data_IF_370682396396
#
_entry.id   IF_370682396396
#
_cell.length_a   1.000
_cell.length_b   1.000
_cell.length_c   1.000
_cell.angle_alpha   90.00
_cell.angle_beta   90.00
_cell.angle_gamma   90.00
#
_symmetry.space_group_name_H-M   'P 1'
#
loop_
_entity.id
_entity.type
_entity.pdbx_description
1 polymer ?
#
# COMPACT_ATOMS: atom_id res chain seq x y z
N UNK A 1 -12.57 -35.78 -27.74
CA UNK A 1 -12.95 -35.63 -26.10
C UNK A 1 -12.98 -36.93 -25.52
N UNK A 2 -11.69 -37.36 -24.92
CA UNK A 2 -11.63 -38.64 -23.59
C UNK A 2 -12.02 -38.12 -22.78
N UNK A 3 -12.27 -36.78 -22.46
CA UNK A 3 -13.04 -36.39 -20.62
C UNK A 3 -14.41 -36.72 -20.64
N UNK A 4 -15.17 -37.02 -21.96
CA UNK A 4 -16.30 -37.45 -21.95
C UNK A 4 -16.79 -39.41 -21.82
N UNK A 5 -15.30 -40.10 -22.02
CA UNK A 5 -15.50 -41.29 -22.05
C UNK A 5 -15.16 -41.90 -20.74
N UNK A 6 -14.04 -40.71 -19.88
CA UNK A 6 -13.31 -41.32 -18.40
C UNK A 6 -14.42 -40.87 -17.13
N UNK A 7 -15.53 -39.55 -17.60
CA UNK A 7 -16.05 -38.70 -16.66
C UNK A 7 -14.96 -38.16 -15.67
N UNK A 8 -13.87 -37.77 -16.19
CA UNK A 8 -12.73 -37.53 -14.96
C UNK A 8 -12.02 -35.99 -15.98
N UNK A 9 -11.98 -35.12 -14.90
CA UNK A 9 -11.35 -33.44 -15.69
C UNK A 9 -10.44 -33.34 -14.77
N UNK A 10 -8.94 -32.72 -15.16
CA UNK A 10 -8.03 -32.18 -14.02
C UNK A 10 -8.18 -30.66 -13.85
N UNK A 11 -8.23 -30.44 -12.93
CA UNK A 11 -8.21 -29.15 -12.42
C UNK A 11 -6.95 -28.85 -11.74
N UNK A 12 -6.15 -28.13 -12.41
CA UNK A 12 -4.97 -27.06 -12.30
C UNK A 12 -4.91 -25.89 -11.84
N UNK A 13 -5.96 -24.96 -11.81
CA UNK A 13 -6.30 -24.00 -11.10
C UNK A 13 -6.05 -23.60 -9.41
N UNK A 14 -6.33 -24.76 -9.00
CA UNK A 14 -6.05 -24.99 -7.61
C UNK A 14 -5.86 -26.03 -6.95
N UNK A 15 -5.29 -25.73 -5.40
CA UNK A 15 -4.94 -27.13 -4.77
C UNK A 15 -5.96 -28.05 -4.29
N UNK A 16 -5.95 -28.97 -3.59
CA UNK A 16 -6.98 -30.05 -3.59
C UNK A 16 -7.83 -29.38 -2.56
N UNK A 17 -7.01 -28.68 -1.04
CA UNK A 17 -7.60 -28.03 0.17
C UNK A 17 -8.82 -26.83 -0.55
N UNK A 18 -8.00 -26.18 -1.28
CA UNK A 18 -9.32 -25.05 -1.93
C UNK A 18 -10.46 -25.22 -2.75
N UNK A 19 -10.02 -26.78 -3.74
CA UNK A 19 -11.19 -27.31 -4.26
C UNK A 19 -12.43 -27.52 -3.20
N UNK A 20 -11.74 -28.57 -2.20
CA UNK A 20 -12.75 -28.96 -1.38
C UNK A 20 -13.70 -27.78 -0.12
N UNK A 21 -13.24 -26.79 0.16
CA UNK A 21 -13.86 -25.39 0.22
C UNK A 21 -14.35 -25.33 -0.78
N UNK A 22 -14.25 -24.86 -1.94
CA UNK A 22 -14.95 -24.63 -2.77
C UNK A 22 -16.51 -25.45 -2.79
N UNK A 23 -15.96 -27.06 -2.73
CA UNK A 23 -16.94 -27.82 -3.00
C UNK A 23 -18.02 -27.75 -1.70
N UNK A 24 -17.65 -27.84 -0.47
CA UNK A 24 -18.32 -27.49 0.44
C UNK A 24 -19.00 -26.44 0.68
N UNK A 25 -18.87 -25.45 0.17
CA UNK A 25 -19.82 -23.99 -0.30
C UNK A 25 -20.74 -24.01 -1.04
N UNK A 26 -20.22 -24.85 -2.30
CA UNK A 26 -21.42 -25.22 -3.62
C UNK A 26 -22.69 -26.10 -2.99
N UNK A 27 -21.99 -27.05 -1.78
CA UNK A 27 -23.36 -28.01 -0.94
C UNK A 27 -24.48 -27.05 -0.61
N UNK A 28 -25.61 -27.36 -1.22
CA UNK A 28 -26.85 -27.03 -0.29
C UNK A 28 -26.71 -26.94 1.11
N UNK A 29 -26.62 -28.51 1.43
CA UNK A 29 -27.26 -28.60 2.78
C UNK A 29 -25.99 -28.06 3.73
N UNK A 30 -24.22 -27.59 3.35
CA UNK A 30 -23.49 -27.77 4.13
C UNK A 30 -22.55 -26.54 4.26
N UNK A 31 -22.46 -25.92 2.52
CA UNK A 31 -22.60 -24.67 2.20
C UNK A 31 -23.11 -23.58 2.75
N UNK A 32 -23.85 -23.80 3.32
CA UNK A 32 -24.63 -22.72 4.19
C UNK A 32 -23.38 -22.03 5.93
N UNK A 33 -23.10 -23.19 6.10
CA UNK A 33 -21.95 -22.81 7.24
C UNK A 33 -20.32 -22.83 6.52
N UNK A 34 -20.09 -22.40 5.51
CA UNK A 34 -18.71 -22.60 5.09
C UNK A 34 -18.60 -20.67 5.36
N UNK A 35 -17.84 -20.25 5.57
CA UNK A 35 -17.31 -18.89 5.98
C UNK A 35 -16.40 -18.26 5.02
N UNK A 36 -16.46 -17.70 3.87
CA UNK A 36 -15.32 -17.15 3.33
C UNK A 36 -14.74 -16.14 4.49
N UNK A 37 -13.41 -16.46 4.92
CA UNK A 37 -12.60 -15.77 5.50
C UNK A 37 -11.07 -15.21 4.77
N UNK A 38 -9.80 -14.72 5.46
CA UNK A 38 -8.99 -14.69 4.45
C UNK A 38 -8.19 -15.62 4.10
N UNK A 39 -8.41 -16.58 5.21
CA UNK A 39 -7.15 -17.97 5.24
C UNK A 39 -8.00 -18.36 3.49
N UNK A 40 -9.39 -18.94 2.93
CA UNK A 40 -9.48 -19.13 2.10
C UNK A 40 -9.96 -18.31 0.89
N UNK A 41 -10.09 -16.92 0.79
CA UNK A 41 -11.02 -15.96 0.39
C UNK A 41 -9.95 -16.08 -1.41
N UNK A 42 -8.45 -16.29 -0.99
CA UNK A 42 -7.95 -15.63 -2.61
C UNK A 42 -8.11 -17.60 -3.27
N UNK A 43 -8.22 -18.72 -2.67
CA UNK A 43 -8.45 -19.63 -3.77
C UNK A 43 -9.67 -20.04 -3.58
N UNK A 44 -10.98 -19.90 -3.04
CA UNK A 44 -11.74 -19.76 -3.69
C UNK A 44 -12.21 -18.44 -4.61
N UNK A 45 -11.71 -17.45 -4.74
CA UNK A 45 -11.72 -16.49 -5.71
C UNK A 45 -11.66 -16.98 -7.17
N UNK A 46 -9.94 -17.26 -7.16
CA UNK A 46 -9.83 -17.85 -8.60
C UNK A 46 -10.50 -19.27 -8.92
N UNK A 47 -11.43 -19.57 -8.26
CA UNK A 47 -12.06 -20.85 -8.33
C UNK A 47 -13.68 -20.54 -8.65
N UNK A 48 -14.05 -19.36 -8.21
CA UNK A 48 -15.20 -18.50 -8.80
C UNK A 48 -15.26 -17.94 -9.98
N UNK A 49 -13.49 -17.52 -9.93
CA UNK A 49 -13.51 -16.88 -11.40
C UNK A 49 -13.59 -17.53 -12.44
N UNK A 50 -12.85 -18.87 -12.22
CA UNK A 50 -13.25 -20.00 -13.45
C UNK A 50 -13.86 -20.45 -13.62
N UNK A 51 -14.96 -21.08 -12.37
CA UNK A 51 -16.16 -21.58 -12.62
C UNK A 51 -17.46 -20.24 -12.80
N UNK A 52 -17.02 -19.02 -12.90
CA UNK A 52 -18.31 -17.87 -12.92
C UNK A 52 -19.12 -17.71 -12.14
N UNK A 53 -18.87 -18.16 -11.01
CA UNK A 53 -19.52 -17.67 -9.94
C UNK A 53 -19.68 -16.55 -9.14
N UNK A 54 -20.56 -15.42 -9.81
CA UNK A 54 -20.23 -14.12 -9.30
C UNK A 54 -20.40 -13.70 -8.05
N UNK A 55 -21.14 -14.34 -7.64
CA UNK A 55 -21.82 -14.38 -5.73
C UNK A 55 -20.91 -14.36 -5.23
N UNK A 56 -20.34 -15.69 -5.41
CA UNK A 56 -18.91 -16.06 -4.98
C UNK A 56 -18.20 -15.19 -5.04
N UNK A 57 -17.39 -14.98 -6.00
CA UNK A 57 -16.51 -14.02 -6.45
C UNK A 57 -16.64 -12.44 -5.88
N UNK A 58 -17.93 -11.63 -5.23
CA UNK A 58 -17.89 -10.59 -4.69
C UNK A 58 -17.87 -10.62 -3.37
N UNK A 59 -18.37 -12.08 -3.03
CA UNK A 59 -17.81 -12.29 -1.11
C UNK A 59 -16.78 -12.27 -1.55
N UNK A 60 -15.71 -13.07 -1.79
CA UNK A 60 -13.91 -13.72 -1.72
C UNK A 60 -13.53 -11.80 -1.64
N UNK A 61 -13.97 -11.24 -3.04
CA UNK A 61 -13.18 -9.80 -3.39
C UNK A 61 -13.58 -8.65 -1.95
N UNK A 62 -14.75 -8.59 -1.60
CA UNK A 62 -15.15 -8.11 0.15
C UNK A 62 -14.32 -8.01 1.26
N UNK A 63 -14.15 -9.52 1.26
CA UNK A 63 -12.92 -10.36 2.39
C UNK A 63 -11.70 -9.31 1.92
N UNK A 64 -11.01 -9.65 0.48
CA UNK A 64 -9.78 -9.27 0.51
C UNK A 64 -9.59 -8.31 0.31
N UNK A 65 -10.51 -7.16 -0.10
CA UNK A 65 -10.14 -5.63 0.16
C UNK A 65 -9.65 -5.64 1.46
N UNK A 66 -10.07 -6.02 2.70
CA UNK A 66 -9.94 -5.33 4.29
C UNK A 66 -8.23 -6.53 4.85
N UNK A 67 -7.96 -7.09 3.58
CA UNK A 67 -6.71 -7.72 4.17
C UNK A 67 -5.61 -6.68 3.21
N UNK A 68 -4.31 -7.12 3.44
CA UNK A 68 -3.27 -5.99 3.18
C UNK A 68 -3.02 -5.80 2.14
N UNK A 69 -2.51 -5.15 1.21
CA UNK A 69 -2.18 -5.05 0.54
C UNK A 69 -0.91 -6.18 -0.14
N UNK A 70 -0.90 -6.75 -1.27
CA UNK A 70 0.16 -6.97 -1.57
C UNK A 70 0.73 -7.39 -3.01
N UNK A 71 1.57 -7.78 -3.45
CA UNK A 71 1.49 -8.36 -5.30
C UNK A 71 1.15 -9.16 -5.99
N UNK A 72 1.12 -9.82 -4.75
CA UNK A 72 -0.13 -11.15 -5.07
C UNK A 72 -1.44 -11.01 -5.27
N UNK A 73 -2.00 -10.04 -4.59
CA UNK A 73 -2.91 -9.58 -4.49
C UNK A 73 -3.18 -8.76 -5.92
N UNK A 74 -2.50 -8.29 -6.22
CA UNK A 74 -2.90 -7.07 -7.22
C UNK A 74 -3.10 -7.94 -8.54
N UNK A 75 -2.01 -9.18 -8.84
CA UNK A 75 -2.05 -10.01 -9.80
C UNK A 75 -3.43 -11.17 -9.92
N UNK A 76 -3.13 -11.40 -8.50
CA UNK A 76 -5.20 -12.19 -8.09
C UNK A 76 -6.25 -11.03 -8.71
N UNK A 77 -6.26 -9.76 -8.53
CA UNK A 77 -7.27 -8.82 -9.02
C UNK A 77 -7.39 -8.62 -10.11
N UNK A 78 -6.28 -8.44 -11.14
CA UNK A 78 -5.83 -8.45 -12.73
C UNK A 78 -6.75 -9.31 -13.23
N UNK A 79 -6.21 -10.70 -13.04
CA UNK A 79 -6.65 -11.98 -13.36
C UNK A 79 -7.84 -12.67 -13.25
N UNK A 80 -8.59 -12.14 -12.10
CA UNK A 80 -10.02 -12.10 -11.99
C UNK A 80 -10.92 -10.90 -12.45
N UNK A 81 -10.31 -10.09 -13.11
CA UNK A 81 -11.33 -8.49 -13.61
C UNK A 81 -11.58 -8.03 -13.05
N UNK A 82 -11.10 -7.60 -11.59
CA UNK A 82 -11.73 -7.25 -10.17
C UNK A 82 -11.09 -5.71 -10.54
N UNK A 83 -10.97 -4.83 -11.54
CA UNK A 83 -10.57 -3.26 -11.51
C UNK A 83 -10.73 -2.19 -10.38
N UNK A 84 -11.75 -1.87 -9.87
CA UNK A 84 -11.82 -1.71 -8.73
C UNK A 84 -10.91 -1.35 -7.85
N UNK A 85 -10.73 -2.94 -7.15
CA UNK A 85 -9.71 -3.50 -6.34
C UNK A 85 -8.29 -3.72 -6.78
N UNK A 86 -7.75 -3.96 -8.29
CA UNK A 86 -6.66 -4.02 -9.07
C UNK A 86 -5.94 -2.47 -8.72
N UNK A 87 -7.17 -1.10 -9.10
CA UNK A 87 -6.49 0.09 -9.01
C UNK A 87 -6.20 0.40 -7.53
N UNK A 88 -6.58 0.29 -6.98
CA UNK A 88 -6.95 0.22 -5.29
C UNK A 88 -5.41 -0.14 -5.27
N UNK A 89 -5.20 -1.42 -5.13
CA UNK A 89 -3.84 -2.12 -5.49
C UNK A 89 -2.73 -1.47 -5.68
N UNK A 90 -2.74 -1.00 -6.75
CA UNK A 90 -1.78 -0.18 -7.58
C UNK A 90 -1.42 0.98 -7.32
N UNK A 91 -2.24 1.46 -6.65
CA UNK A 91 -2.13 2.77 -5.37
C UNK A 91 -1.34 2.62 -4.66
N UNK A 92 -1.97 1.48 -3.84
CA UNK A 92 -1.05 1.75 -2.25
C UNK A 92 0.21 0.88 -2.58
N UNK A 93 0.36 0.60 -3.67
CA UNK A 93 1.46 -0.56 -4.03
C UNK A 93 2.88 0.64 -4.15
N UNK A 94 2.49 1.31 -5.02
CA UNK A 94 2.90 2.36 -5.42
C UNK A 94 3.40 3.91 -4.66
N UNK A 95 2.26 3.34 -3.54
CA UNK A 95 2.57 4.45 -2.44
C UNK A 95 3.91 4.04 -1.19
N UNK A 96 3.60 2.46 -1.23
CA UNK A 96 4.70 1.88 -0.36
C UNK A 96 5.76 1.35 -1.28
N UNK A 97 6.28 1.60 -2.26
CA UNK A 97 7.28 0.99 -3.04
C UNK A 97 8.56 0.41 -2.78
N UNK A 98 8.77 0.55 -2.14
CA UNK A 98 10.27 -0.13 -0.75
C UNK A 98 9.76 -0.77 -0.04
N UNK A 99 8.66 -0.94 0.43
CA UNK A 99 7.72 -1.93 1.37
C UNK A 99 7.84 -3.43 0.43
N UNK A 100 7.54 -3.53 -1.07
CA UNK A 100 7.43 -4.54 -1.66
C UNK A 100 7.92 -5.18 -2.36
N UNK A 101 7.93 -6.45 -2.84
CA UNK A 101 8.65 -7.16 -3.93
C UNK A 101 7.99 -7.02 -5.29
N UNK A 102 8.51 -6.20 -6.41
CA UNK A 102 8.14 -6.04 -7.37
C UNK A 102 8.97 -7.33 -8.35
N UNK A 103 9.48 -8.17 -8.31
CA UNK A 103 9.57 -9.13 -8.95
C UNK A 103 8.96 -10.24 -9.89
N UNK A 104 7.30 -10.34 -9.25
CA UNK A 104 6.43 -10.76 -9.50
C UNK A 104 6.10 -10.30 -10.77
N UNK A 105 5.60 -9.08 -10.65
CA UNK A 105 5.27 -7.89 -12.01
C UNK A 105 6.10 -7.96 -13.21
N UNK A 106 7.03 -8.27 -13.22
CA UNK A 106 7.87 -8.93 -14.62
C UNK A 106 7.04 -10.02 -15.31
N UNK A 107 6.21 -10.61 -14.74
CA UNK A 107 5.38 -11.53 -15.77
C UNK A 107 4.03 -10.66 -16.07
N UNK A 108 3.66 -9.42 -15.79
CA UNK A 108 2.54 -8.74 -15.78
C UNK A 108 3.19 -7.59 -16.04
N UNK A 109 3.64 -7.20 -17.22
CA UNK A 109 4.21 -5.77 -17.96
C UNK A 109 3.15 -4.55 -17.14
N UNK A 110 1.79 -4.89 -17.84
CA UNK A 110 0.65 -3.74 -17.76
C UNK A 110 0.59 -3.69 -16.37
N UNK A 111 0.84 -4.65 -14.98
CA UNK A 111 0.60 -4.07 -14.31
C UNK A 111 1.88 -3.33 -13.10
N UNK A 112 3.05 -3.77 -14.07
CA UNK A 112 4.65 -3.20 -13.93
C UNK A 112 4.36 -1.59 -14.05
N UNK A 113 4.18 -1.64 -14.99
CA UNK A 113 3.74 -0.36 -16.28
C UNK A 113 2.50 0.37 -15.28
N UNK A 114 1.40 0.13 -14.40
CA UNK A 114 0.91 0.93 -13.59
C UNK A 114 1.26 1.06 -12.40
N UNK A 115 1.55 0.34 -11.85
CA UNK A 115 2.58 0.72 -10.61
C UNK A 115 3.44 1.78 -10.78
N UNK A 116 4.48 1.57 -11.54
CA UNK A 116 5.71 2.54 -12.27
C UNK A 116 5.21 3.94 -12.06
N UNK A 117 3.62 3.71 -13.27
CA UNK A 117 3.44 5.57 -13.10
C UNK A 117 2.84 5.67 -12.13
N UNK A 118 2.42 5.50 -11.52
CA UNK A 118 1.84 6.02 -10.11
C UNK A 118 2.80 6.24 -9.36
N UNK A 119 3.94 5.75 -8.94
CA UNK A 119 4.75 5.88 -8.04
C UNK A 119 6.05 7.08 -8.71
N UNK A 120 5.92 7.32 -9.59
CA UNK A 120 6.82 8.07 -10.50
C UNK A 120 5.91 9.68 -10.11
N UNK A 121 4.61 9.55 -10.60
CA UNK A 121 3.84 10.97 -10.52
C UNK A 121 4.32 11.52 -8.73
N UNK A 122 4.00 10.58 -8.00
CA UNK A 122 4.38 10.39 -6.03
C UNK A 122 5.33 10.96 -5.99
N UNK A 123 6.93 10.45 -6.83
CA UNK A 123 7.97 10.85 -6.60
C UNK A 123 8.05 12.19 -6.66
N UNK A 124 7.73 12.38 -8.31
CA UNK A 124 7.85 13.73 -8.84
C UNK A 124 7.44 15.05 -7.39
N UNK A 125 6.17 14.70 -7.37
CA UNK A 125 5.71 15.88 -5.84
C UNK A 125 6.44 15.73 -4.54
N UNK A 126 6.98 14.21 -4.38
CA UNK A 126 7.94 14.55 -3.02
C UNK A 126 8.93 15.31 -3.70
N UNK A 127 9.90 15.05 -4.91
CA UNK A 127 11.08 15.89 -5.36
C UNK A 127 10.71 17.69 -4.92
N UNK A 128 9.73 18.02 -6.26
CA UNK A 128 8.92 19.17 -6.07
C UNK A 128 9.13 20.15 -4.54
N UNK A 129 8.36 19.61 -3.80
CA UNK A 129 8.07 19.96 -1.88
C UNK A 129 9.61 19.48 -1.03
N UNK A 130 10.57 18.68 -1.50
CA UNK A 130 11.87 18.93 -1.21
C UNK A 130 12.88 19.97 -1.77
N UNK A 131 12.80 20.72 -2.54
CA UNK A 131 12.90 21.46 -3.64
C UNK A 131 12.31 22.89 -2.93
N UNK A 132 11.04 23.05 -1.99
CA UNK A 132 10.30 24.01 -1.67
C UNK A 132 10.86 24.35 -0.35
N UNK A 133 11.37 23.47 0.58
CA UNK A 133 11.83 23.01 1.77
C UNK A 133 13.48 23.68 1.87
N UNK A 134 13.69 23.32 0.71
CA UNK A 134 15.09 23.92 0.13
C UNK A 134 15.09 25.15 0.52
N UNK A 135 14.10 26.16 -0.45
CA UNK A 135 14.45 27.11 -0.81
C UNK A 135 13.63 27.92 0.31
N UNK A 136 13.19 27.38 1.28
CA UNK A 136 12.37 28.19 2.36
C UNK A 136 13.43 28.04 3.57
N UNK A 137 14.13 27.08 3.88
CA UNK A 137 15.40 26.83 4.36
C UNK A 137 16.49 28.21 5.02
N UNK A 138 16.68 29.32 4.02
CA UNK A 138 17.38 30.19 4.46
C UNK A 138 16.09 31.37 5.24
N UNK A 139 15.54 31.39 4.58
CA UNK A 139 14.33 31.98 4.67
C UNK A 139 13.78 32.02 6.37
N UNK A 140 13.63 30.78 6.63
CA UNK A 140 13.32 30.23 8.25
C UNK A 140 14.21 30.50 9.02
N UNK A 141 16.08 30.68 8.38
CA UNK A 141 16.73 31.15 9.67
C UNK A 141 17.25 32.40 9.32
N UNK A 142 16.86 33.16 8.41
CA UNK A 142 17.35 34.60 8.78
C UNK A 142 16.15 35.14 9.72
N UNK A 143 14.63 34.40 9.65
CA UNK A 143 13.26 34.97 10.73
C UNK A 143 13.88 34.65 11.88
N UNK A 144 14.49 33.06 12.18
CA UNK A 144 15.44 32.75 13.08
C UNK A 144 16.34 33.84 13.93
N UNK A 145 17.23 34.18 13.08
CA UNK A 145 18.43 35.07 13.42
C UNK A 145 17.55 36.63 14.15
N UNK A 146 16.75 36.84 13.28
CA UNK A 146 15.81 38.22 13.73
C UNK A 146 15.18 37.97 15.15
N UNK A 147 14.27 36.84 15.41
CA UNK A 147 13.63 37.01 16.24
C UNK A 147 14.71 36.56 17.74
N UNK A 148 15.82 35.62 17.64
CA UNK A 148 17.15 35.53 17.98
C UNK A 148 17.72 37.27 18.45
N UNK A 149 17.62 37.92 17.74
CA UNK A 149 18.44 39.58 17.96
C UNK A 149 17.12 40.20 18.94
N UNK A 150 15.89 40.02 18.35
CA UNK A 150 14.67 40.56 19.18
C UNK A 150 14.61 40.56 20.28
N UNK A 151 14.77 39.04 21.33
CA UNK A 151 14.61 38.66 22.10
C UNK A 151 15.94 38.78 23.01
N UNK A 152 16.88 38.61 22.70
CA UNK A 152 18.49 38.89 23.46
C UNK A 152 18.12 40.44 23.68
N UNK A 153 17.74 41.36 22.76
CA UNK A 153 17.75 42.58 22.88
C UNK A 153 17.02 43.14 24.23
N UNK A 154 15.71 42.12 24.66
CA UNK A 154 14.64 42.71 25.17
C UNK A 154 14.97 42.31 26.56
N UNK A 155 15.53 41.11 26.50
CA UNK A 155 16.07 40.30 27.94
C UNK A 155 17.03 41.08 28.75
N UNK A 156 16.72 41.57 30.07
CA UNK A 156 17.17 42.39 30.65
C UNK A 156 17.39 40.97 32.22
N UNK A 157 18.55 41.17 32.81
CA UNK A 157 18.52 40.69 34.35
C UNK A 157 19.25 41.75 35.26
N UNK A 158 18.56 41.77 36.03
CA UNK A 158 19.22 42.61 37.26
C UNK A 158 19.15 44.20 36.54
N UNK A 159 17.76 44.59 35.64
CA UNK A 159 17.95 46.08 34.97
C UNK A 159 19.33 45.97 33.78
N UNK A 160 20.59 45.03 33.74
CA UNK A 160 21.39 45.21 32.68
C UNK A 160 21.01 44.37 31.44
N UNK A 161 21.11 44.89 30.80
CA UNK A 161 20.41 43.72 28.92
C UNK A 161 21.53 42.57 29.43
N UNK A 162 21.14 41.21 29.19
CA UNK A 162 22.11 40.15 29.15
C UNK A 162 22.63 39.92 28.11
N UNK A 163 23.11 40.69 27.31
CA UNK A 163 24.49 40.72 26.54
C UNK A 163 25.61 40.98 27.03
N UNK A 164 25.26 42.34 28.02
CA UNK A 164 26.83 42.41 28.92
C UNK A 164 27.15 41.64 29.44
N UNK A 165 26.70 40.61 30.61
CA UNK A 165 26.73 39.76 31.07
C UNK A 165 27.55 38.25 30.22
N UNK A 166 26.97 38.34 29.60
CA UNK A 166 28.28 37.12 28.27
C UNK A 166 29.46 37.56 27.94
N UNK A 167 29.67 38.87 27.93
CA UNK A 167 30.78 39.16 27.84
C UNK A 167 31.67 39.21 28.58
N UNK A 168 31.27 39.22 30.05
CA UNK A 168 32.30 39.05 30.99
C UNK A 168 32.62 37.92 31.48
N UNK A 169 31.43 36.64 30.82
CA UNK A 169 32.10 35.48 31.45
C UNK A 169 33.37 34.95 30.24
N UNK A 170 32.78 35.43 29.23
CA UNK A 170 33.59 35.16 27.72
C UNK A 170 35.57 35.21 27.89
N UNK A 171 35.31 36.98 28.48
CA UNK A 171 37.27 37.51 28.77
C UNK A 171 37.86 37.07 30.01
N UNK A 172 37.10 35.90 31.07
CA UNK A 172 37.25 35.29 32.18
C UNK A 172 37.99 33.75 31.95
N UNK A 173 37.72 33.75 30.83
CA UNK A 173 38.32 32.18 30.34
C UNK A 173 39.71 32.13 29.42
#
# INVERSE_FOLDING_TARGET
>A
MEEGKSGRFEVNVATQAEFEAFYAWLHPVTGRDVQVDQSNAEGLLRLANYYQIEKLKATCASVLQKATPSVARLVLADECGLTEWRDKLVEHIAEEFDKHDLEPLKAHVDLLMAVVSRGRVRFGELLADKTRVRELQPRVRELADIAYSRISANITLNGQPLCAHLREISDSM
#
